data_IF_333816424602
#
_entry.id   IF_333816424602
#
_cell.length_a   1.000
_cell.length_b   1.000
_cell.length_c   1.000
_cell.angle_alpha   90.00
_cell.angle_beta   90.00
_cell.angle_gamma   90.00
#
_symmetry.space_group_name_H-M   'P 1'
#
loop_
_entity.id
_entity.type
_entity.pdbx_description
1 polymer ?
#
# COMPACT_ATOMS: atom_id res chain seq x y z
N UNK A 1 -91.22 -49.50 42.51
CA UNK A 1 -91.25 -48.22 41.67
C UNK A 1 -89.77 -48.23 41.20
N UNK A 2 -89.69 -48.26 39.16
CA UNK A 2 -90.31 -47.49 38.28
C UNK A 2 -89.07 -46.36 38.52
N UNK A 3 -88.27 -45.80 38.00
CA UNK A 3 -87.79 -45.81 36.05
C UNK A 3 -86.31 -46.22 36.33
N UNK A 4 -85.85 -46.59 34.62
CA UNK A 4 -84.39 -46.30 34.28
C UNK A 4 -84.23 -45.31 33.18
N UNK A 5 -83.33 -44.92 32.13
CA UNK A 5 -82.03 -45.01 32.55
C UNK A 5 -81.17 -43.71 31.61
N UNK A 6 -80.16 -43.72 31.18
CA UNK A 6 -79.14 -43.18 30.38
C UNK A 6 -77.94 -43.13 30.98
N UNK A 7 -76.92 -44.56 31.20
CA UNK A 7 -75.31 -44.43 30.00
C UNK A 7 -74.46 -43.54 29.77
N UNK A 8 -73.13 -44.03 30.80
CA UNK A 8 -71.95 -44.12 29.50
C UNK A 8 -71.46 -43.45 28.99
N UNK A 9 -70.18 -42.97 29.50
CA UNK A 9 -68.77 -43.45 29.17
C UNK A 9 -67.69 -42.93 30.11
N UNK A 10 -67.01 -44.02 30.61
CA UNK A 10 -65.37 -43.33 30.72
C UNK A 10 -64.57 -42.96 29.93
N UNK A 11 -62.82 -43.04 30.77
CA UNK A 11 -62.66 -43.30 31.92
C UNK A 11 -61.74 -41.67 32.23
N UNK A 12 -61.93 -41.22 33.43
CA UNK A 12 -60.68 -41.32 34.70
C UNK A 12 -59.32 -41.95 34.02
N UNK A 13 -58.21 -40.67 34.68
CA UNK A 13 -57.45 -41.77 35.59
C UNK A 13 -56.13 -40.11 36.27
N UNK A 14 -55.96 -39.75 37.11
CA UNK A 14 -55.31 -39.38 37.82
C UNK A 14 -53.42 -38.40 37.62
N UNK A 15 -53.30 -37.79 37.78
CA UNK A 15 -52.26 -37.46 38.86
C UNK A 15 -52.72 -36.12 39.83
N UNK A 16 -52.18 -35.96 40.71
CA UNK A 16 -51.54 -35.14 41.50
C UNK A 16 -51.52 -33.57 41.67
N UNK A 17 -51.30 -33.02 42.78
CA UNK A 17 -51.58 -31.93 43.03
C UNK A 17 -49.90 -31.20 42.49
N UNK A 18 -50.56 -29.76 43.23
CA UNK A 18 -49.42 -28.85 43.27
C UNK A 18 -47.28 -28.81 43.05
N UNK A 19 -46.88 -27.92 42.63
CA UNK A 19 -46.39 -27.15 43.58
C UNK A 19 -45.91 -25.79 42.24
N UNK A 20 -46.45 -24.74 42.71
CA UNK A 20 -45.31 -23.48 42.34
C UNK A 20 -44.33 -23.47 42.00
N UNK A 21 -43.84 -23.06 40.75
CA UNK A 21 -41.91 -22.90 40.80
C UNK A 21 -42.21 -22.00 39.20
N UNK A 22 -42.08 -20.44 39.90
CA UNK A 22 -41.50 -19.63 38.76
C UNK A 22 -40.25 -19.45 38.07
N UNK A 23 -40.40 -20.50 37.07
CA UNK A 23 -38.92 -20.19 35.78
C UNK A 23 -38.96 -20.25 34.41
N UNK A 24 -38.36 -19.32 34.07
CA UNK A 24 -38.20 -19.33 32.55
C UNK A 24 -39.00 -19.73 31.33
N UNK A 25 -39.56 -18.93 30.47
CA UNK A 25 -39.70 -18.60 29.39
C UNK A 25 -39.36 -17.79 28.52
N UNK A 26 -37.92 -17.49 28.32
CA UNK A 26 -37.60 -16.05 27.73
C UNK A 26 -36.77 -16.55 26.25
N UNK A 27 -36.85 -17.60 25.51
CA UNK A 27 -36.26 -18.00 24.52
C UNK A 27 -37.26 -18.72 22.99
N UNK A 28 -36.90 -17.38 22.40
CA UNK A 28 -36.38 -17.31 20.90
C UNK A 28 -35.82 -15.95 20.87
N UNK A 29 -36.34 -14.71 20.96
CA UNK A 29 -36.08 -13.28 20.90
C UNK A 29 -34.60 -12.77 20.86
N UNK A 30 -33.94 -12.67 22.22
CA UNK A 30 -32.52 -12.93 22.62
C UNK A 30 -31.48 -13.20 21.69
N UNK A 31 -32.23 -14.75 20.90
CA UNK A 31 -31.08 -15.41 20.02
C UNK A 31 -31.12 -14.40 18.66
N UNK A 32 -32.59 -14.06 18.50
CA UNK A 32 -32.44 -13.79 17.34
C UNK A 32 -32.01 -11.50 16.88
N UNK A 33 -31.75 -11.19 18.36
CA UNK A 33 -31.44 -9.72 18.57
C UNK A 33 -29.88 -10.18 18.58
N UNK A 34 -29.10 -10.77 18.65
CA UNK A 34 -27.49 -11.27 18.87
C UNK A 34 -27.01 -12.08 18.03
N UNK A 35 -27.84 -12.48 16.89
CA UNK A 35 -27.20 -13.22 15.49
C UNK A 35 -28.08 -11.56 14.25
N UNK A 36 -28.96 -10.85 14.49
CA UNK A 36 -29.02 -9.68 14.15
C UNK A 36 -28.02 -8.79 14.57
N UNK A 37 -27.56 -8.64 14.99
CA UNK A 37 -26.54 -7.26 15.97
C UNK A 37 -25.16 -7.85 15.28
N UNK A 38 -25.02 -9.71 15.07
CA UNK A 38 -23.62 -10.33 14.40
C UNK A 38 -23.80 -10.10 13.16
N UNK A 39 -25.03 -10.08 12.63
CA UNK A 39 -25.63 -9.99 11.00
C UNK A 39 -25.27 -8.38 10.14
N UNK A 40 -25.68 -6.88 11.32
CA UNK A 40 -25.47 -5.87 11.13
C UNK A 40 -24.08 -5.65 11.48
N UNK A 41 -23.44 -6.03 12.52
CA UNK A 41 -21.93 -5.86 12.54
C UNK A 41 -20.95 -6.89 11.44
N UNK A 42 -21.55 -7.86 11.15
CA UNK A 42 -20.84 -8.48 9.87
C UNK A 42 -20.97 -7.51 8.51
N UNK A 43 -22.30 -7.14 8.21
CA UNK A 43 -22.76 -6.51 6.72
C UNK A 43 -21.97 -4.89 6.99
N UNK A 44 -22.05 -4.62 7.77
CA UNK A 44 -20.66 -2.83 8.49
C UNK A 44 -19.47 -3.11 8.24
N UNK A 45 -18.80 -4.49 8.50
CA UNK A 45 -17.91 -4.81 8.59
C UNK A 45 -17.33 -5.14 6.68
N UNK A 46 -18.18 -5.49 5.92
CA UNK A 46 -17.79 -6.15 4.56
C UNK A 46 -18.32 -5.12 3.66
N UNK A 47 -18.67 -3.63 3.97
CA UNK A 47 -19.46 -2.61 3.58
C UNK A 47 -18.14 -1.74 4.10
N UNK A 48 -17.37 -1.95 5.12
CA UNK A 48 -16.15 -0.81 5.08
C UNK A 48 -14.54 -1.56 4.34
N UNK A 49 -14.59 -2.90 4.40
CA UNK A 49 -13.74 -3.70 4.00
C UNK A 49 -13.16 -2.94 2.72
N UNK A 50 -13.61 -2.51 1.44
CA UNK A 50 -13.01 -1.77 0.58
C UNK A 50 -12.31 -0.23 0.79
N UNK A 51 -12.89 -0.42 1.57
CA UNK A 51 -12.25 1.68 2.23
C UNK A 51 -11.53 1.75 3.03
N UNK A 52 -11.01 0.56 4.07
CA UNK A 52 -10.25 0.19 4.61
C UNK A 52 -8.95 -0.90 3.66
N UNK A 53 -8.94 -1.31 2.83
CA UNK A 53 -8.50 -1.99 1.69
C UNK A 53 -7.44 -0.77 0.80
N UNK A 54 -8.38 0.43 0.57
CA UNK A 54 -7.42 1.39 -0.02
C UNK A 54 -6.71 2.62 0.85
N UNK A 55 -7.15 2.42 1.96
CA UNK A 55 -6.15 3.30 2.82
C UNK A 55 -5.59 2.59 3.08
N UNK A 56 -5.07 1.36 3.77
CA UNK A 56 -3.94 0.60 3.78
C UNK A 56 -2.49 0.85 2.59
N UNK A 57 -3.40 0.31 1.32
CA UNK A 57 -2.74 0.25 -0.09
C UNK A 57 -1.82 1.75 -0.08
N UNK A 58 -2.97 2.75 0.09
CA UNK A 58 -2.08 4.23 -0.30
C UNK A 58 -1.24 4.36 0.38
N UNK A 59 -1.38 4.06 2.09
CA UNK A 59 -0.45 4.35 3.29
C UNK A 59 1.05 3.30 2.74
N UNK A 60 0.83 2.34 2.54
CA UNK A 60 1.79 1.57 2.48
C UNK A 60 2.92 1.85 0.73
N UNK A 61 2.03 2.98 -0.36
CA UNK A 61 2.53 2.77 -1.44
C UNK A 61 3.40 4.19 -1.07
N UNK A 62 2.65 5.47 0.13
CA UNK A 62 3.19 6.26 0.36
C UNK A 62 4.36 5.75 1.35
N UNK A 63 4.25 5.12 2.08
CA UNK A 63 5.62 4.74 2.99
C UNK A 63 6.96 4.47 2.36
N UNK A 64 6.37 3.64 1.22
CA UNK A 64 7.94 2.76 0.34
C UNK A 64 8.46 4.22 -0.26
N UNK A 65 7.21 5.03 -0.92
CA UNK A 65 8.04 6.11 -1.96
C UNK A 65 8.41 6.84 -0.89
N UNK A 66 8.53 7.46 0.54
CA UNK A 66 8.58 8.23 0.72
C UNK A 66 10.40 7.49 1.58
N UNK A 67 10.49 6.25 1.63
CA UNK A 67 11.71 5.28 2.54
C UNK A 67 12.76 5.56 1.07
N UNK A 68 12.54 5.12 -0.21
CA UNK A 68 12.94 4.99 -1.65
C UNK A 68 13.54 6.27 -1.68
N UNK A 69 12.87 7.38 -1.79
CA UNK A 69 13.27 8.67 -1.77
C UNK A 69 14.25 9.05 -0.77
N UNK A 70 14.39 8.57 0.04
CA UNK A 70 15.13 9.16 1.09
C UNK A 70 16.74 8.38 1.27
N UNK A 71 16.01 6.92 0.55
CA UNK A 71 17.72 6.53 0.70
C UNK A 71 18.64 6.69 -0.70
N UNK A 72 17.71 6.76 -1.54
CA UNK A 72 18.22 7.20 -2.97
C UNK A 72 19.23 8.96 -2.74
N UNK A 73 17.96 9.53 -1.96
CA UNK A 73 18.92 11.36 -2.02
C UNK A 73 20.08 10.87 -1.19
N UNK A 74 19.93 10.17 -0.37
CA UNK A 74 20.96 10.00 0.83
C UNK A 74 22.36 9.52 0.07
N UNK A 75 21.61 8.33 -0.78
CA UNK A 75 22.97 7.54 -1.89
C UNK A 75 23.75 8.89 -2.93
N UNK A 76 23.01 9.82 -3.42
CA UNK A 76 23.41 10.91 -4.16
C UNK A 76 23.89 11.84 -3.98
N UNK A 77 23.58 12.27 -2.34
CA UNK A 77 24.53 13.19 -1.56
C UNK A 77 25.82 12.71 -1.36
N UNK A 78 26.11 11.11 -1.14
CA UNK A 78 27.33 10.67 -0.66
C UNK A 78 28.15 10.91 -1.98
N UNK A 79 28.01 10.68 -2.76
CA UNK A 79 28.12 10.16 -4.15
C UNK A 79 28.77 11.71 -4.60
N UNK A 80 27.78 12.86 -4.90
CA UNK A 80 28.26 13.92 -5.12
C UNK A 80 29.47 14.88 -3.97
N UNK A 81 29.23 14.35 -2.38
CA UNK A 81 30.29 15.04 -1.56
C UNK A 81 31.49 14.14 -2.26
N UNK A 82 31.92 12.95 -2.51
CA UNK A 82 32.96 12.16 -3.05
C UNK A 82 33.55 12.67 -4.23
N UNK A 83 32.31 12.87 -5.34
CA UNK A 83 33.05 13.51 -6.65
C UNK A 83 33.25 15.15 -6.06
N UNK A 84 32.88 15.91 -5.30
CA UNK A 84 33.55 17.14 -4.71
C UNK A 84 35.01 17.05 -4.35
N UNK A 85 35.26 16.17 -3.52
CA UNK A 85 36.43 15.53 -2.66
C UNK A 85 37.58 15.47 -3.91
N UNK A 86 37.26 14.92 -4.63
CA UNK A 86 37.82 14.23 -6.24
C UNK A 86 37.66 15.91 -7.21
N UNK A 87 37.23 16.10 -7.37
CA UNK A 87 37.70 17.35 -7.69
C UNK A 87 38.68 18.40 -6.95
N UNK A 88 37.91 18.15 -6.39
CA UNK A 88 39.42 19.75 -5.27
C UNK A 88 40.16 19.42 -5.07
N UNK A 89 40.85 18.04 -4.91
CA UNK A 89 42.15 17.30 -5.00
C UNK A 89 42.63 16.92 -6.63
N UNK A 90 41.89 16.26 -7.71
CA UNK A 90 42.41 15.90 -8.73
C UNK A 90 42.55 17.29 -9.61
N UNK A 91 41.82 18.45 -9.23
CA UNK A 91 42.59 20.02 -10.20
C UNK A 91 43.17 20.76 -9.61
N UNK A 92 43.83 19.83 -8.51
CA UNK A 92 45.40 20.82 -7.76
C UNK A 92 46.15 19.82 -8.32
N UNK A 93 46.21 18.93 -8.89
CA UNK A 93 47.59 17.75 -9.56
C UNK A 93 47.41 17.97 -10.87
N UNK A 94 46.29 17.42 -11.36
CA UNK A 94 46.06 17.72 -12.47
C UNK A 94 44.74 18.26 -13.34
N UNK A 95 44.45 19.05 -13.28
CA UNK A 95 43.80 19.82 -13.94
C UNK A 95 42.86 19.82 -14.92
N UNK A 96 43.70 19.37 -16.07
CA UNK A 96 43.05 18.68 -17.51
C UNK A 96 42.09 17.43 -17.34
N UNK A 97 42.27 16.39 -16.18
CA UNK A 97 41.92 15.55 -15.97
C UNK A 97 40.61 15.92 -15.18
N UNK A 98 40.68 16.89 -14.38
CA UNK A 98 39.91 17.16 -13.73
C UNK A 98 38.37 17.62 -14.39
N UNK A 99 38.70 18.48 -15.58
CA UNK A 99 37.98 18.75 -16.40
C UNK A 99 37.37 17.56 -17.45
N UNK A 100 38.24 16.73 -17.92
CA UNK A 100 37.68 16.02 -18.57
C UNK A 100 37.29 15.17 -17.94
N UNK A 101 36.93 14.57 -16.71
CA UNK A 101 36.23 13.91 -15.81
C UNK A 101 34.67 14.20 -15.49
N UNK A 102 34.67 15.63 -16.00
CA UNK A 102 33.20 16.29 -15.83
C UNK A 102 32.49 16.30 -14.73
N UNK A 103 33.48 16.17 -13.60
CA UNK A 103 33.10 15.92 -12.37
C UNK A 103 32.41 17.11 -11.85
N UNK A 104 32.44 18.69 -12.60
CA UNK A 104 31.36 19.60 -12.06
C UNK A 104 29.93 19.47 -12.72
N UNK A 105 29.78 18.76 -13.92
CA UNK A 105 28.19 18.64 -14.68
C UNK A 105 27.46 17.03 -14.05
N UNK A 106 29.07 16.26 -13.48
CA UNK A 106 28.17 15.05 -12.53
C UNK A 106 27.59 15.57 -11.68
N UNK A 107 28.20 16.78 -10.34
CA UNK A 107 27.28 17.53 -9.60
C UNK A 107 26.15 17.56 -9.68
N UNK A 108 25.96 18.74 -10.78
CA UNK A 108 24.87 19.19 -11.37
C UNK A 108 23.53 18.44 -11.47
N UNK A 109 24.42 17.21 -12.56
CA UNK A 109 23.37 16.23 -12.20
C UNK A 109 22.75 15.27 -11.35
N UNK A 110 23.74 15.07 -10.70
CA UNK A 110 23.66 14.29 -9.06
C UNK A 110 22.06 15.24 -8.31
N UNK A 111 22.72 16.46 -8.47
CA UNK A 111 21.40 17.76 -7.90
C UNK A 111 20.16 17.60 -8.52
N UNK A 112 19.79 17.69 -9.80
CA UNK A 112 19.07 17.55 -10.70
C UNK A 112 18.12 15.99 -10.35
N UNK A 113 18.69 15.27 -10.18
CA UNK A 113 18.45 13.70 -10.00
C UNK A 113 17.75 13.42 -8.24
N UNK A 114 18.60 14.60 -7.59
CA UNK A 114 17.95 14.22 -6.42
C UNK A 114 16.54 15.68 -6.04
N UNK A 115 16.62 16.69 -7.15
CA UNK A 115 15.00 17.63 -7.04
C UNK A 115 14.26 16.39 -7.78
N UNK A 116 14.13 15.74 -9.08
CA UNK A 116 13.76 14.57 -10.02
C UNK A 116 12.99 14.06 -8.30
N UNK A 117 13.80 13.51 -7.67
CA UNK A 117 13.15 12.14 -6.24
C UNK A 117 12.16 13.13 -5.63
N UNK A 118 12.31 14.06 -5.29
CA UNK A 118 11.65 15.16 -4.76
C UNK A 118 10.20 15.21 -5.16
N UNK A 119 10.59 15.40 -6.89
CA UNK A 119 8.87 16.10 -7.24
C UNK A 119 7.95 14.79 -7.15
N UNK A 120 6.84 15.14 -7.13
CA UNK A 120 5.38 14.12 -7.68
C UNK A 120 6.35 13.77 -9.33
N UNK A 121 5.98 12.52 -9.32
CA UNK A 121 5.63 12.27 -11.08
C UNK A 121 4.20 12.54 -11.43
N UNK A 122 4.55 13.76 -11.99
CA UNK A 122 3.42 14.43 -12.98
C UNK A 122 2.75 14.57 -14.42
N UNK A 123 3.90 13.25 -15.08
CA UNK A 123 3.44 12.48 -16.32
C UNK A 123 4.50 11.67 -15.68
N UNK A 124 3.98 10.58 -16.72
CA UNK A 124 4.69 9.40 -16.90
C UNK A 124 5.89 9.75 -17.59
N UNK A 125 6.73 10.20 -17.29
CA UNK A 125 8.41 10.88 -18.01
C UNK A 125 8.68 9.24 -18.80
N UNK A 126 7.83 9.25 -19.63
CA UNK A 126 8.36 8.36 -20.79
C UNK A 126 8.65 6.80 -20.16
N UNK A 127 7.98 5.67 -20.57
CA UNK A 127 8.66 4.32 -20.94
C UNK A 127 10.12 4.23 -21.16
N UNK A 128 11.15 4.30 -19.86
CA UNK A 128 11.76 4.07 -20.58
C UNK A 128 12.55 2.30 -20.76
N UNK A 129 12.75 1.83 -21.87
CA UNK A 129 12.47 0.73 -22.34
C UNK A 129 13.65 -0.36 -21.39
N UNK A 130 12.86 -1.05 -20.34
CA UNK A 130 14.37 -1.56 -19.38
C UNK A 130 13.73 -1.84 -18.01
N UNK A 131 13.05 -1.16 -17.39
CA UNK A 131 12.56 -1.39 -16.29
C UNK A 131 12.34 -2.66 -15.33
N UNK A 132 12.84 -3.01 -14.94
CA UNK A 132 12.86 -4.74 -14.37
C UNK A 132 11.72 -4.75 -13.83
N UNK A 133 10.44 -5.92 -14.60
CA UNK A 133 9.18 -6.31 -14.10
C UNK A 133 9.15 -6.69 -12.20
N UNK A 134 8.11 -5.68 -11.54
CA UNK A 134 7.58 -6.27 -10.43
C UNK A 134 6.70 -6.92 -10.64
N UNK A 135 5.95 -7.97 -10.45
CA UNK A 135 4.69 -8.99 -10.64
C UNK A 135 3.68 -8.78 -9.92
N UNK A 136 4.32 -8.13 -8.68
CA UNK A 136 3.13 -8.15 -7.58
C UNK A 136 2.75 -6.22 -7.69
N UNK A 137 2.99 -5.48 -8.36
CA UNK A 137 2.73 -4.26 -8.46
C UNK A 137 1.53 -4.37 -9.55
N UNK A 138 1.28 -5.45 -10.54
CA UNK A 138 0.90 -5.55 -11.39
C UNK A 138 -0.61 -6.42 -11.05
N UNK A 139 -0.20 -7.15 -9.77
CA UNK A 139 -0.88 -8.60 -9.10
C UNK A 139 -2.59 -7.19 -8.60
N UNK A 140 -1.46 -6.08 -7.75
CA UNK A 140 -1.99 -4.87 -7.20
C UNK A 140 -2.86 -4.15 -7.92
N UNK A 141 -2.24 -3.70 -8.97
CA UNK A 141 -2.95 -2.80 -10.04
C UNK A 141 -4.12 -3.41 -10.79
N UNK A 142 -4.24 -5.09 -10.76
CA UNK A 142 -5.32 -5.76 -11.20
C UNK A 142 -6.03 -5.85 -10.11
N UNK A 143 -5.51 -6.21 -9.21
CA UNK A 143 -6.61 -6.09 -8.02
C UNK A 143 -7.43 -4.66 -7.98
N UNK A 144 -6.68 -3.63 -7.58
CA UNK A 144 -7.47 -2.39 -7.67
C UNK A 144 -8.31 -2.31 -9.23
N UNK A 145 -8.15 -2.41 -10.15
CA UNK A 145 -8.54 -2.42 -11.88
C UNK A 145 -9.92 -3.19 -11.25
N UNK A 146 -9.97 -4.45 -11.39
CA UNK A 146 -11.15 -5.41 -10.47
C UNK A 146 -12.11 -4.50 -9.67
N UNK A 147 -11.60 -4.53 -8.99
CA UNK A 147 -12.36 -3.84 -7.72
C UNK A 147 -13.46 -2.44 -8.04
N UNK A 148 -12.56 -1.94 -8.90
CA UNK A 148 -12.94 -0.43 -10.10
C UNK A 148 -14.10 -0.61 -10.64
N UNK A 149 -13.75 -1.74 -11.24
CA UNK A 149 -14.57 -1.81 -12.20
C UNK A 149 -16.09 -2.64 -11.96
N UNK A 150 -15.86 -3.29 -10.92
CA UNK A 150 -17.49 -4.10 -9.70
C UNK A 150 -17.73 -3.03 -8.64
N UNK A 151 -16.95 -1.98 -8.66
CA UNK A 151 -18.08 -0.99 -7.46
C UNK A 151 -19.11 -0.70 -7.37
N UNK A 152 -19.52 -0.29 -9.07
CA UNK A 152 -20.99 -0.21 -9.26
C UNK A 152 -22.11 -1.17 -8.90
N UNK A 153 -21.60 -2.51 -9.16
CA UNK A 153 -22.52 -3.71 -8.60
C UNK A 153 -22.54 -4.21 -7.23
N UNK A 154 -21.35 -3.53 -6.55
CA UNK A 154 -21.32 -3.85 -5.33
C UNK A 154 -22.24 -3.32 -4.34
N UNK A 155 -22.25 -1.66 -5.23
CA UNK A 155 -23.52 -0.99 -4.66
C UNK A 155 -24.62 -1.15 -4.73
N UNK A 156 -24.83 -1.54 -6.01
CA UNK A 156 -26.69 -2.28 -6.12
C UNK A 156 -26.47 -3.42 -5.17
N UNK A 157 -25.68 -4.82 -4.75
CA UNK A 157 -26.17 -5.52 -4.20
C UNK A 157 -25.91 -5.37 -2.35
N UNK A 158 -25.95 -4.36 -1.98
CA UNK A 158 -25.90 -3.69 -0.70
C UNK A 158 -26.98 -3.17 -0.51
N UNK A 159 -28.05 -3.02 -1.47
CA UNK A 159 -29.48 -1.90 -1.35
C UNK A 159 -30.57 -2.61 -1.81
N UNK A 160 -30.93 -4.50 -1.21
CA UNK A 160 -31.72 -4.66 -1.13
C UNK A 160 -32.84 -4.55 -0.22
N UNK A 161 -33.81 -3.58 -0.48
CA UNK A 161 -34.70 -2.85 0.43
C UNK A 161 -36.04 -2.89 1.66
N UNK A 162 -35.76 -2.78 2.58
CA UNK A 162 -37.19 -2.32 2.96
C UNK A 162 -37.24 -1.71 4.42
N UNK A 163 -37.28 -0.42 4.04
CA UNK A 163 -38.19 0.26 5.29
C UNK A 163 -38.66 2.04 5.17
N UNK A 164 -38.97 2.72 4.73
CA UNK A 164 -38.95 3.80 3.90
C UNK A 164 -38.35 5.08 5.04
N UNK A 165 -38.78 5.02 6.30
CA UNK A 165 -38.54 6.12 7.06
C UNK A 165 -37.41 6.63 7.35
N UNK A 166 -36.41 5.34 8.08
CA UNK A 166 -35.65 4.96 8.56
C UNK A 166 -34.15 4.99 7.61
N UNK A 167 -34.56 4.97 6.10
CA UNK A 167 -33.94 4.65 5.12
C UNK A 167 -33.24 6.06 4.37
N UNK A 168 -33.75 7.26 5.07
CA UNK A 168 -33.44 8.05 4.01
C UNK A 168 -31.69 8.88 5.09
N UNK A 169 -31.99 8.77 6.06
CA UNK A 169 -30.49 8.54 6.77
C UNK A 169 -29.33 7.61 6.48
N UNK A 170 -29.97 6.61 6.40
CA UNK A 170 -29.04 5.19 5.87
C UNK A 170 -28.78 5.45 4.54
N UNK A 171 -29.46 5.93 3.54
CA UNK A 171 -28.94 5.83 2.40
C UNK A 171 -28.02 7.18 2.14
N UNK A 172 -28.69 8.54 2.58
CA UNK A 172 -27.26 9.55 2.83
C UNK A 172 -25.92 9.32 3.28
N UNK A 173 -25.80 8.42 4.62
CA UNK A 173 -24.71 8.10 4.71
C UNK A 173 -24.16 6.88 3.66
N UNK A 174 -24.81 5.70 3.53
CA UNK A 174 -24.38 4.91 2.52
C UNK A 174 -23.86 5.85 0.94
N UNK A 175 -24.13 6.66 0.73
CA UNK A 175 -24.05 7.65 0.05
C UNK A 175 -22.53 8.51 0.07
N UNK A 176 -22.83 9.09 1.36
CA UNK A 176 -21.44 9.25 1.78
C UNK A 176 -19.99 8.57 1.89
N UNK A 177 -20.44 7.29 2.24
CA UNK A 177 -19.64 5.91 2.75
C UNK A 177 -19.03 5.64 1.32
N UNK A 178 -19.66 5.58 0.31
CA UNK A 178 -19.38 5.52 -1.39
C UNK A 178 -18.78 6.22 -1.68
N UNK A 179 -18.93 7.43 -1.52
CA UNK A 179 -18.28 8.57 -1.49
C UNK A 179 -16.60 8.65 -1.33
N UNK A 180 -16.54 8.04 -0.06
CA UNK A 180 -15.66 7.90 0.70
C UNK A 180 -14.58 6.90 -0.20
N UNK A 181 -15.30 5.56 -0.10
CA UNK A 181 -14.57 4.69 -0.88
C UNK A 181 -14.09 5.19 -2.55
N UNK A 182 -14.59 5.53 -3.11
CA UNK A 182 -14.14 6.16 -4.25
C UNK A 182 -13.09 7.42 -4.37
N UNK A 183 -13.22 8.14 -3.32
CA UNK A 183 -12.26 9.17 -3.16
C UNK A 183 -10.81 8.07 -2.40
N UNK A 184 -11.24 6.89 -1.30
CA UNK A 184 -9.92 6.28 -1.30
C UNK A 184 -9.80 5.10 -2.45
N UNK A 185 -10.25 5.01 -3.04
CA UNK A 185 -9.60 3.98 -4.60
C UNK A 185 -8.62 5.18 -5.55
N UNK A 186 -9.50 6.49 -5.70
CA UNK A 186 -8.51 7.08 -6.69
C UNK A 186 -7.42 7.57 -6.36
N UNK A 187 -7.34 7.64 -4.99
CA UNK A 187 -6.48 8.14 -4.39
C UNK A 187 -5.16 6.64 -4.08
N UNK A 188 -5.54 5.52 -3.79
CA UNK A 188 -4.61 4.46 -4.12
C UNK A 188 -3.89 3.97 -5.26
N UNK A 189 -5.23 4.88 -6.08
CA UNK A 189 -4.56 4.23 -7.80
C UNK A 189 -3.59 5.45 -7.87
N UNK A 190 -3.83 6.48 -7.63
CA UNK A 190 -2.40 7.67 -7.66
C UNK A 190 -1.23 7.39 -7.12
N UNK A 191 -1.63 7.27 -6.03
CA UNK A 191 -0.47 6.72 -4.96
C UNK A 191 0.60 5.70 -5.82
N UNK A 192 -0.23 4.39 -5.89
CA UNK A 192 0.62 3.52 -6.92
C UNK A 192 1.56 3.81 -8.09
N UNK A 193 0.31 4.98 -8.62
CA UNK A 193 1.25 5.25 -10.20
C UNK A 193 2.31 6.00 -9.73
N UNK A 194 2.29 6.95 -8.84
CA UNK A 194 4.12 7.96 -7.91
C UNK A 194 4.61 6.64 -7.50
N UNK A 195 4.47 5.55 -7.16
CA UNK A 195 5.34 4.33 -6.48
C UNK A 195 6.11 3.86 -7.74
N UNK A 196 5.31 3.30 -8.97
CA UNK A 196 6.15 2.94 -10.10
C UNK A 196 6.61 4.14 -11.01
N UNK A 197 6.06 5.16 -10.82
CA UNK A 197 7.49 6.27 -11.31
C UNK A 197 8.61 6.18 -10.85
N UNK A 198 8.09 6.00 -9.53
CA UNK A 198 9.77 6.32 -8.71
C UNK A 198 10.90 5.00 -8.63
N UNK A 199 10.05 3.95 -9.01
CA UNK A 199 10.63 2.92 -8.71
C UNK A 199 11.53 2.44 -9.90
N UNK A 200 10.91 3.35 -11.09
CA UNK A 200 11.69 3.38 -12.34
C UNK A 200 13.13 4.03 -12.40
N UNK A 201 12.77 5.67 -11.94
CA UNK A 201 13.59 7.06 -11.54
C UNK A 201 14.69 5.97 -10.62
N UNK A 202 14.55 5.23 -9.73
CA UNK A 202 15.28 4.43 -8.44
C UNK A 202 16.29 3.49 -9.17
N UNK A 203 15.45 2.78 -10.59
CA UNK A 203 16.43 1.87 -10.92
C UNK A 203 17.70 2.60 -12.30
N UNK A 204 16.96 3.67 -12.43
CA UNK A 204 17.55 4.49 -13.61
C UNK A 204 19.40 5.31 -12.97
N UNK A 205 18.98 5.48 -11.41
CA UNK A 205 19.94 6.20 -10.73
C UNK A 205 20.70 5.07 -10.07
N UNK A 206 19.79 3.76 -10.08
CA UNK A 206 20.67 2.88 -9.51
C UNK A 206 22.36 2.71 -11.02
N UNK A 207 21.55 2.59 -11.90
CA UNK A 207 22.91 2.40 -13.54
C UNK A 207 23.54 3.49 -13.33
N UNK A 208 23.26 4.69 -13.06
CA UNK A 208 23.74 5.71 -13.04
C UNK A 208 24.94 6.10 -11.99
N UNK A 209 24.49 5.18 -10.88
CA UNK A 209 25.76 5.53 -9.69
C UNK A 209 26.75 4.47 -10.06
N UNK A 210 26.46 3.28 -10.50
CA UNK A 210 26.99 1.76 -10.80
C UNK A 210 28.37 2.46 -12.13
N UNK A 211 27.93 3.18 -13.09
CA UNK A 211 28.54 3.77 -14.27
C UNK A 211 29.50 4.61 -13.86
N UNK A 212 29.10 5.68 -12.76
CA UNK A 212 29.86 6.39 -12.53
C UNK A 212 31.19 5.97 -11.09
N UNK A 213 30.52 5.05 -10.48
CA UNK A 213 31.88 4.32 -9.65
C UNK A 213 33.14 3.70 -10.49
N UNK A 214 32.55 2.82 -11.35
CA UNK A 214 33.42 2.53 -12.72
C UNK A 214 34.53 3.61 -13.17
N UNK A 215 33.33 4.51 -13.73
CA UNK A 215 34.41 5.33 -14.54
C UNK A 215 35.36 6.12 -13.71
N UNK A 216 35.14 6.22 -12.58
CA UNK A 216 36.24 7.39 -11.67
C UNK A 216 37.27 5.89 -10.62
N UNK A 217 36.87 5.05 -10.46
CA UNK A 217 37.54 3.58 -10.18
C UNK A 217 38.67 4.01 -11.19
N UNK A 218 38.32 3.72 -12.46
CA UNK A 218 39.37 3.49 -13.78
C UNK A 218 40.16 5.16 -13.99
N UNK A 219 39.36 6.22 -13.84
CA UNK A 219 40.12 7.35 -14.08
C UNK A 219 41.61 7.53 -13.47
N UNK A 220 40.46 7.02 -11.57
CA UNK A 220 41.61 7.53 -10.87
C UNK A 220 42.50 6.50 -10.30
N UNK A 221 42.34 5.40 -10.88
CA UNK A 221 43.31 4.19 -10.69
C UNK A 221 45.02 4.62 -10.64
N UNK A 222 45.12 5.61 -11.84
CA UNK A 222 46.83 6.20 -12.16
C UNK A 222 47.02 7.07 -11.69
N UNK A 223 46.48 7.70 -9.90
CA UNK A 223 46.95 8.57 -9.10
C UNK A 223 47.21 7.43 -8.28
N UNK A 224 47.66 6.18 -8.10
CA UNK A 224 47.69 5.47 -7.16
C UNK A 224 46.67 5.28 -5.50
N UNK A 225 47.52 5.47 -4.52
CA UNK A 225 46.84 5.61 -3.01
C UNK A 225 46.02 6.78 -3.17
N UNK A 226 46.05 8.13 -3.56
CA UNK A 226 45.67 9.46 -3.35
C UNK A 226 43.98 9.21 -3.24
N UNK A 227 43.67 8.48 -3.88
CA UNK A 227 41.60 8.43 -4.12
C UNK A 227 41.40 7.54 -3.84
N UNK A 228 42.46 6.22 -3.25
CA UNK A 228 41.69 4.76 -3.15
C UNK A 228 40.71 4.76 -1.98
N UNK A 229 41.06 6.09 -0.74
CA UNK A 229 39.67 6.02 0.27
C UNK A 229 38.37 6.75 -0.60
N UNK A 230 38.13 7.48 -1.21
CA UNK A 230 37.57 8.11 -1.94
C UNK A 230 36.60 6.95 -2.73
N UNK A 231 37.27 5.99 -3.60
CA UNK A 231 36.71 5.16 -4.46
C UNK A 231 36.27 4.22 -3.46
N UNK A 232 36.52 3.86 -1.98
CA UNK A 232 36.78 2.64 -1.59
C UNK A 232 34.84 2.89 -0.97
N UNK A 233 34.94 4.56 -1.03
CA UNK A 233 33.70 5.05 -0.18
C UNK A 233 32.40 5.28 -0.94
N UNK A 234 32.87 5.17 -2.62
CA UNK A 234 31.91 5.32 -3.69
C UNK A 234 31.45 3.93 -4.27
N UNK A 235 32.39 2.92 -4.13
CA UNK A 235 32.30 1.51 -4.45
C UNK A 235 30.70 1.05 -3.24
N UNK A 236 31.47 1.44 -1.93
CA UNK A 236 30.53 1.15 -0.85
C UNK A 236 29.27 1.39 -1.15
N UNK A 237 29.35 2.68 -1.02
CA UNK A 237 27.77 3.40 -1.50
C UNK A 237 27.13 2.46 -3.13
N UNK A 238 27.56 2.20 -3.92
CA UNK A 238 27.02 1.53 -4.94
C UNK A 238 26.56 0.41 -4.88
N UNK A 239 27.20 -0.45 -3.82
CA UNK A 239 27.17 -1.30 -3.64
C UNK A 239 25.76 -2.13 -2.67
N UNK A 240 25.87 -0.94 -1.83
CA UNK A 240 24.22 -0.87 -0.73
C UNK A 240 23.60 -0.25 -1.23
N UNK A 241 23.59 0.78 -2.10
CA UNK A 241 22.20 0.96 -3.12
C UNK A 241 21.90 -0.26 -3.47
N UNK A 242 22.35 -0.62 -4.78
CA UNK A 242 22.14 -1.85 -5.01
C UNK A 242 21.51 -2.69 -4.33
N UNK A 243 22.06 -3.64 -3.60
CA UNK A 243 21.13 -4.30 -2.54
C UNK A 243 20.10 -3.40 -1.50
N UNK A 244 19.75 -2.28 -1.53
CA UNK A 244 19.04 -1.68 -0.76
C UNK A 244 17.81 -1.65 -1.51
N UNK A 245 17.67 -1.59 -2.98
CA UNK A 245 16.98 -1.72 -4.40
C UNK A 245 16.16 -3.15 -4.29
N UNK A 246 17.01 -4.43 -4.38
CA UNK A 246 16.48 -5.72 -4.43
C UNK A 246 15.70 -5.72 -3.00
N UNK A 247 16.42 -5.70 -1.64
CA UNK A 247 15.48 -5.55 -0.48
C UNK A 247 14.26 -4.80 -0.42
N UNK A 248 14.24 -3.71 -1.29
CA UNK A 248 12.85 -2.91 -1.15
C UNK A 248 12.28 -3.64 -2.31
N UNK A 249 12.68 -4.18 -3.68
CA UNK A 249 11.30 -5.15 -4.05
C UNK A 249 10.63 -6.45 -3.38
N UNK A 250 11.76 -7.07 -2.13
CA UNK A 250 10.91 -8.13 -1.62
C UNK A 250 10.38 -7.59 -0.25
N UNK A 251 10.66 -6.32 0.22
CA UNK A 251 9.70 -6.14 1.16
C UNK A 251 7.90 -5.79 0.57
N UNK A 252 8.23 -5.34 -0.60
CA UNK A 252 7.03 -4.87 -1.19
C UNK A 252 5.89 -6.36 -1.32
N UNK A 253 6.65 -7.42 -1.81
CA UNK A 253 5.95 -8.60 -1.90
C UNK A 253 4.83 -9.37 -1.01
N UNK A 254 5.44 -8.80 0.12
CA UNK A 254 4.73 -8.97 1.74
C UNK A 254 4.12 -8.29 2.11
#
# INVERSE_FOLDING_TARGET
>A
MKWRPFFFLLPLLVTVSLTSEAQSISSPVKQIDSLSQKIQHGSNDLQQLPSRYFVKVSSKADLFNRRITKRTEKSLRRLQKQEQKINRKLSKIDSVAAKGLALGNSIDSISHLQELMRSKVTKITSKIPGGKYIPYLDSLQTSLNFLSKYQPDLSKAGGIEKDLSGSLSTLRQAQGDLMKAQGGLRQAQADMQQLEGKLNQVQDIQQYIQQRQQLLTQALSKYGSLFSKNIGSISKEAYYYKATIENYKELWQH
#
